data_IF_914002880944
#
_entry.id   IF_914002880944
#
_cell.length_a   1.000
_cell.length_b   1.000
_cell.length_c   1.000
_cell.angle_alpha   90.00
_cell.angle_beta   90.00
_cell.angle_gamma   90.00
#
_symmetry.space_group_name_H-M   'P 1'
#
loop_
_entity.id
_entity.type
_entity.pdbx_description
1 polymer ?
#
# COMPACT_ATOMS: atom_id res chain seq x y z
N UNK A 1 56.75 7.44 39.27
CA UNK A 1 55.63 7.61 39.22
C UNK A 1 55.47 8.19 37.66
N UNK A 2 55.35 7.52 37.02
CA UNK A 2 55.49 8.17 35.17
C UNK A 2 55.14 7.15 34.02
N UNK A 3 53.89 6.01 34.68
CA UNK A 3 53.57 5.17 33.76
C UNK A 3 52.07 5.09 33.62
N UNK A 4 51.14 6.00 34.78
CA UNK A 4 49.70 5.65 34.76
C UNK A 4 48.97 6.82 33.82
N UNK A 5 49.51 7.62 32.98
CA UNK A 5 48.38 8.75 32.17
C UNK A 5 48.67 8.67 30.98
N UNK A 6 48.87 7.59 30.28
CA UNK A 6 48.33 6.70 28.91
C UNK A 6 47.52 6.46 28.92
N UNK A 7 46.66 5.79 29.71
CA UNK A 7 45.49 4.81 29.92
C UNK A 7 44.22 5.83 29.58
N UNK A 8 44.14 6.73 30.09
CA UNK A 8 42.87 7.42 30.17
C UNK A 8 42.68 8.18 28.82
N UNK A 9 43.61 8.30 27.77
CA UNK A 9 43.03 9.00 26.83
C UNK A 9 42.27 8.34 25.67
N UNK A 10 42.10 6.74 25.58
CA UNK A 10 41.63 5.93 24.98
C UNK A 10 40.18 5.96 25.18
N UNK A 11 39.54 6.03 25.99
CA UNK A 11 38.40 5.88 27.06
C UNK A 11 36.90 7.15 26.42
N UNK A 12 38.03 8.62 25.65
CA UNK A 12 37.39 9.13 25.43
C UNK A 12 36.73 9.55 24.13
N UNK A 13 36.84 8.79 22.73
CA UNK A 13 36.64 8.36 22.05
C UNK A 13 36.06 7.38 21.62
N UNK A 14 34.91 6.93 22.83
CA UNK A 14 33.56 5.89 22.60
C UNK A 14 32.28 6.72 22.70
N UNK A 15 32.67 8.06 21.63
CA UNK A 15 31.66 8.25 21.23
C UNK A 15 30.78 6.97 20.42
N UNK A 16 29.82 6.06 21.23
CA UNK A 16 29.30 5.60 20.90
C UNK A 16 28.29 5.98 19.62
N UNK A 17 29.10 5.77 18.38
CA UNK A 17 28.17 5.94 17.18
C UNK A 17 26.98 5.15 17.73
N UNK A 18 26.01 5.77 18.35
CA UNK A 18 24.25 5.47 17.94
C UNK A 18 24.19 5.13 16.70
N UNK A 19 24.21 4.02 16.41
CA UNK A 19 23.99 3.16 14.81
C UNK A 19 22.44 3.72 14.97
N UNK A 20 21.97 4.29 14.35
CA UNK A 20 20.71 5.29 14.20
C UNK A 20 20.19 3.90 13.80
N UNK A 21 19.31 3.63 14.64
CA UNK A 21 18.22 2.73 14.48
C UNK A 21 17.54 2.70 13.34
N UNK A 22 17.59 2.18 12.10
CA UNK A 22 17.07 2.19 10.61
C UNK A 22 15.64 2.30 11.03
N UNK A 23 14.99 3.65 10.56
CA UNK A 23 13.81 4.08 10.77
C UNK A 23 13.07 3.15 9.49
N UNK A 24 13.78 2.92 8.61
CA UNK A 24 13.78 2.56 7.49
C UNK A 24 12.77 1.35 7.67
N UNK A 25 11.48 1.08 7.28
CA UNK A 25 10.92 -0.31 7.33
C UNK A 25 11.68 -1.20 6.36
N UNK A 26 11.08 -2.77 6.76
CA UNK A 26 11.69 -3.45 6.32
C UNK A 26 10.96 -3.88 4.90
N UNK A 27 11.95 -4.37 3.79
CA UNK A 27 11.41 -4.30 2.55
C UNK A 27 9.66 -5.33 2.26
N UNK A 28 10.16 -6.69 3.09
CA UNK A 28 8.90 -7.30 3.30
C UNK A 28 7.44 -6.13 4.03
N UNK A 29 7.80 -5.58 4.71
CA UNK A 29 6.59 -4.82 5.13
C UNK A 29 5.98 -3.93 4.31
N UNK A 30 7.00 -3.33 3.62
CA UNK A 30 6.75 -2.48 2.21
C UNK A 30 5.83 -3.02 1.12
N UNK A 31 6.52 -4.31 1.07
CA UNK A 31 5.57 -5.49 -0.24
C UNK A 31 4.09 -5.38 0.27
N UNK A 32 4.04 -5.47 1.83
CA UNK A 32 2.61 -5.86 2.60
C UNK A 32 1.80 -4.94 2.25
N UNK A 33 2.44 -3.52 2.54
CA UNK A 33 1.80 -2.61 2.56
C UNK A 33 1.33 -1.70 1.21
N UNK A 34 1.94 -2.15 0.25
CA UNK A 34 1.98 -1.56 -1.04
C UNK A 34 0.97 -2.71 -2.20
N UNK A 35 1.01 -3.76 -1.77
CA UNK A 35 -0.42 -4.64 -1.83
C UNK A 35 -1.74 -3.95 -1.34
N UNK A 36 -1.74 -3.88 -0.07
CA UNK A 36 -2.57 -3.71 0.89
C UNK A 36 -3.37 -1.98 0.19
N UNK A 37 -2.61 -1.46 -0.34
CA UNK A 37 -2.68 -0.33 -0.60
C UNK A 37 -3.12 -0.50 -2.02
N UNK A 38 -2.47 -0.84 -2.91
CA UNK A 38 -3.04 -1.61 -4.23
C UNK A 38 -5.17 -1.93 -4.09
N UNK A 39 -4.76 -3.00 -3.88
CA UNK A 39 -6.62 -3.49 -2.98
C UNK A 39 -7.49 -2.19 -2.36
N UNK A 40 -6.98 -1.59 -1.75
CA UNK A 40 -7.86 -0.48 -1.18
C UNK A 40 -7.98 0.50 -2.75
N UNK A 41 -7.17 1.20 -3.42
CA UNK A 41 -7.13 1.72 -3.82
C UNK A 41 -7.84 1.64 -5.25
N UNK A 42 -7.65 0.27 -6.07
CA UNK A 42 -8.63 -0.26 -7.04
C UNK A 42 -9.80 -0.64 -6.61
N UNK A 43 -10.46 -0.89 -5.14
CA UNK A 43 -11.87 -1.01 -4.55
C UNK A 43 -11.94 0.30 -4.84
N UNK A 44 -11.77 1.07 -4.17
CA UNK A 44 -12.41 3.24 -4.34
C UNK A 44 -12.66 3.52 -5.11
N UNK A 45 -11.43 3.01 -6.26
CA UNK A 45 -11.74 3.57 -7.78
C UNK A 45 -13.09 3.03 -8.35
N UNK A 46 -13.26 1.70 -8.23
CA UNK A 46 -14.09 0.67 -8.70
C UNK A 46 -15.67 1.14 -8.31
N UNK A 47 -15.57 1.91 -6.78
CA UNK A 47 -16.83 2.15 -6.21
C UNK A 47 -16.66 3.44 -6.72
N UNK A 48 -16.36 4.23 -6.30
CA UNK A 48 -16.87 5.22 -7.19
C UNK A 48 -17.14 5.85 -8.42
N UNK A 49 -16.47 4.86 -9.64
CA UNK A 49 -17.15 4.47 -10.72
C UNK A 49 -18.38 4.24 -10.90
N UNK A 50 -19.16 3.77 -9.71
CA UNK A 50 -20.54 3.76 -9.68
C UNK A 50 -21.46 4.47 -8.83
N UNK A 51 -20.54 6.00 -8.88
CA UNK A 51 -21.31 7.49 -8.22
C UNK A 51 -21.08 8.04 -8.88
N UNK A 52 -21.84 9.37 -8.70
CA UNK A 52 -21.67 10.70 -9.37
C UNK A 52 -20.23 11.09 -8.74
N UNK A 53 -19.44 10.93 -8.20
CA UNK A 53 -18.11 11.57 -7.64
C UNK A 53 -16.95 10.89 -8.94
N UNK A 54 -17.11 11.10 -9.97
CA UNK A 54 -16.44 10.32 -11.28
C UNK A 54 -14.49 10.64 -11.03
N UNK A 55 -14.38 11.94 -10.25
CA UNK A 55 -13.30 12.94 -10.08
C UNK A 55 -12.51 11.90 -9.12
N UNK A 56 -13.28 11.27 -8.18
CA UNK A 56 -12.64 10.36 -7.00
C UNK A 56 -12.02 9.40 -7.87
N UNK A 57 -12.86 8.40 -8.55
CA UNK A 57 -12.31 7.86 -9.38
C UNK A 57 -11.16 7.23 -9.99
N UNK A 58 -10.91 8.77 -10.81
CA UNK A 58 -9.75 8.86 -10.99
C UNK A 58 -8.71 8.88 -10.14
N UNK A 59 -8.41 10.43 -9.36
CA UNK A 59 -7.81 10.10 -8.06
C UNK A 59 -7.24 8.74 -7.70
N UNK A 60 -8.14 7.86 -7.61
CA UNK A 60 -8.28 6.44 -7.09
C UNK A 60 -7.21 5.52 -7.76
N UNK A 61 -7.64 5.67 -9.63
CA UNK A 61 -6.55 5.44 -10.56
C UNK A 61 -5.57 5.80 -10.72
N UNK A 62 -4.59 7.17 -9.87
CA UNK A 62 -3.66 7.94 -9.96
C UNK A 62 -3.30 6.41 -8.90
N UNK A 63 -3.94 6.85 -8.07
CA UNK A 63 -2.98 5.83 -6.89
C UNK A 63 -2.77 4.61 -6.99
N UNK A 64 -3.52 3.66 -7.54
CA UNK A 64 -3.73 3.14 -8.34
C UNK A 64 -2.24 2.76 -9.04
N UNK A 65 -1.86 3.46 -10.21
CA UNK A 65 -0.43 3.41 -10.44
C UNK A 65 1.09 3.62 -9.50
N UNK A 66 0.76 4.71 -8.87
CA UNK A 66 1.65 5.09 -7.47
C UNK A 66 1.97 3.26 -6.81
N UNK A 67 1.04 2.94 -6.23
CA UNK A 67 1.15 1.84 -5.33
C UNK A 67 1.37 0.59 -6.11
N UNK A 68 1.39 0.58 -7.57
CA UNK A 68 1.84 -0.51 -8.88
C UNK A 68 3.22 -0.29 -8.49
N UNK A 69 3.61 1.17 -9.31
CA UNK A 69 5.14 1.40 -9.52
C UNK A 69 6.38 1.03 -7.88
N UNK A 70 5.31 1.29 -6.76
CA UNK A 70 6.11 1.24 -5.87
C UNK A 70 6.32 -0.23 -5.31
N UNK A 71 5.18 -1.44 -5.33
CA UNK A 71 5.09 -2.86 -5.34
C UNK A 71 6.17 -3.26 -6.04
N UNK A 72 6.52 -2.68 -7.48
CA UNK A 72 7.37 -3.32 -7.94
C UNK A 72 8.97 -2.99 -7.88
N UNK A 73 9.24 -2.02 -7.33
CA UNK A 73 10.33 -1.70 -6.96
C UNK A 73 10.91 -2.19 -5.59
N UNK A 74 9.66 -2.18 -5.05
CA UNK A 74 10.10 -3.19 -3.28
C UNK A 74 10.35 -4.94 -3.73
N UNK A 75 9.43 -5.67 -4.71
CA UNK A 75 9.55 -6.76 -5.41
C UNK A 75 11.60 -7.01 -5.99
N UNK A 76 11.15 -5.88 -6.57
CA UNK A 76 12.92 -6.15 -7.52
C UNK A 76 14.22 -5.72 -6.46
N UNK A 77 13.56 -5.38 -5.34
CA UNK A 77 14.94 -4.90 -3.74
C UNK A 77 15.01 -6.32 -3.64
N UNK A 78 13.67 -7.64 -3.72
CA UNK A 78 13.83 -9.02 -3.16
C UNK A 78 14.58 -10.27 -4.19
N UNK A 79 15.11 -9.30 -5.06
CA UNK A 79 16.08 -10.10 -6.02
C UNK A 79 15.03 -10.85 -7.22
N UNK A 80 14.04 -10.21 -7.65
CA UNK A 80 13.02 -10.41 -8.96
C UNK A 80 13.77 -9.67 -10.18
N UNK A 81 13.67 -10.35 -10.87
CA UNK A 81 13.62 -9.79 -11.98
C UNK A 81 12.44 -8.30 -12.50
N UNK A 82 13.09 -7.26 -12.94
CA UNK A 82 11.71 -6.45 -13.31
C UNK A 82 10.35 -6.93 -14.34
N UNK A 83 10.81 -7.44 -14.99
CA UNK A 83 9.29 -8.19 -15.58
C UNK A 83 8.99 -9.26 -14.66
N UNK A 84 9.36 -9.78 -14.40
CA UNK A 84 8.51 -10.92 -13.32
C UNK A 84 7.61 -9.89 -11.76
N UNK A 85 8.57 -8.87 -11.26
CA UNK A 85 7.82 -7.90 -10.61
C UNK A 85 7.00 -6.88 -11.10
N UNK A 86 6.58 -6.62 -11.89
CA UNK A 86 5.81 -6.04 -12.97
C UNK A 86 4.67 -6.81 -13.27
N UNK A 87 4.61 -8.48 -13.72
CA UNK A 87 3.71 -9.11 -13.47
C UNK A 87 3.09 -9.66 -12.05
N UNK A 88 4.00 -9.46 -11.38
CA UNK A 88 3.17 -10.01 -10.15
C UNK A 88 1.98 -8.71 -9.33
N UNK A 89 2.63 -7.79 -9.53
CA UNK A 89 2.02 -6.35 -9.06
C UNK A 89 0.86 -6.21 -10.18
N UNK A 90 0.80 -6.19 -11.53
CA UNK A 90 -0.25 -6.51 -12.88
C UNK A 90 -1.40 -7.35 -11.75
N UNK A 91 -0.90 -8.18 -11.66
CA UNK A 91 -1.51 -10.06 -10.95
C UNK A 91 -2.46 -9.43 -9.89
N UNK A 92 -1.54 -8.63 -9.23
CA UNK A 92 -2.37 -7.87 -7.88
C UNK A 92 -3.76 -7.18 -7.81
N UNK A 93 -3.57 -6.05 -9.08
CA UNK A 93 -4.38 -5.00 -9.52
C UNK A 93 -5.54 -5.76 -9.97
N UNK A 94 -5.43 -6.44 -11.09
CA UNK A 94 -6.76 -7.71 -11.90
C UNK A 94 -7.12 -8.40 -11.01
N UNK A 95 -6.39 -9.43 -10.15
CA UNK A 95 -7.41 -10.27 -8.64
C UNK A 95 -8.12 -8.99 -8.35
N UNK A 96 -7.84 -7.98 -7.89
CA UNK A 96 -8.78 -7.16 -6.86
C UNK A 96 -9.81 -6.59 -7.47
N UNK A 97 -9.25 -6.17 -8.85
CA UNK A 97 -10.51 -5.70 -9.92
C UNK A 97 -11.63 -6.79 -10.14
N UNK A 98 -11.33 -7.82 -10.60
CA UNK A 98 -11.86 -9.11 -11.13
C UNK A 98 -13.06 -9.54 -9.41
N UNK A 99 -11.86 -9.43 -8.57
CA UNK A 99 -12.64 -9.79 -6.98
C UNK A 99 -14.03 -8.98 -6.93
N UNK A 100 -14.02 -7.05 -7.17
CA UNK A 100 -14.71 -6.36 -6.87
C UNK A 100 -15.85 -6.35 -8.17
N UNK A 101 -15.71 -6.54 -9.12
CA UNK A 101 -15.94 -6.81 -10.28
C UNK A 101 -17.58 -8.49 -10.00
N UNK A 102 -16.89 -8.83 -9.58
CA UNK A 102 -17.90 -10.63 -9.32
C UNK A 102 -18.52 -9.78 -7.71
N UNK A 103 -17.87 -9.43 -7.02
CA UNK A 103 -19.19 -8.90 -5.43
C UNK A 103 -19.92 -7.89 -6.10
N UNK A 104 -19.67 -7.06 -6.76
CA UNK A 104 -20.89 -5.98 -7.22
C UNK A 104 -21.98 -6.37 -8.26
N UNK A 105 -21.20 -7.79 -9.19
CA UNK A 105 -22.44 -8.43 -10.36
C UNK A 105 -23.29 -9.22 -9.53
N UNK A 106 -22.78 -9.64 -8.66
CA UNK A 106 -23.38 -10.73 -7.61
C UNK A 106 -24.77 -10.17 -6.72
N UNK A 107 -24.46 -9.25 -6.48
CA UNK A 107 -25.14 -8.54 -5.82
C UNK A 107 -26.23 -7.27 -6.30
N UNK A 108 -25.61 -6.91 -7.86
CA UNK A 108 -26.82 -5.74 -8.32
C UNK A 108 -28.01 -6.26 -8.71
N UNK A 109 -28.22 -7.67 -8.48
CA UNK A 109 -29.23 -8.62 -8.91
C UNK A 109 -30.87 -8.34 -7.57
N UNK A 110 -30.03 -7.65 -6.74
CA UNK A 110 -30.75 -7.52 -5.64
C UNK A 110 -31.62 -6.01 -5.30
N UNK A 111 -30.89 -5.25 -6.65
CA UNK A 111 -31.54 -3.72 -6.12
C UNK A 111 -31.25 -3.11 -5.61
N UNK A 112 -31.79 -1.78 -6.38
CA UNK A 112 -30.82 0.22 -5.92
C UNK A 112 -29.91 -0.26 -4.58
N UNK A 113 -31.14 -0.66 -3.80
CA UNK A 113 -31.25 0.05 -2.43
C UNK A 113 -30.01 -1.02 -1.47
N UNK A 114 -29.93 -2.10 -2.38
CA UNK A 114 -28.52 -3.29 -1.74
C UNK A 114 -27.55 -3.22 -2.36
N UNK A 115 -27.62 -2.49 -3.58
CA UNK A 115 -26.32 -2.17 -4.17
C UNK A 115 -25.70 -1.11 -3.93
N UNK A 116 -26.32 0.15 -3.07
CA UNK A 116 -25.80 1.21 -2.76
C UNK A 116 -25.28 1.17 -1.50
N UNK A 117 -26.11 -0.01 -0.34
CA UNK A 117 -25.76 -0.39 0.64
C UNK A 117 -24.26 -0.88 0.80
N UNK A 118 -23.92 -2.36 0.07
CA UNK A 118 -23.02 -3.04 -0.68
C UNK A 118 -21.81 -1.79 -1.07
N UNK A 119 -21.63 -0.90 -1.88
CA UNK A 119 -20.72 0.05 -2.11
C UNK A 119 -20.49 0.71 -0.56
N UNK A 120 -21.05 1.32 0.15
CA UNK A 120 -21.00 1.92 1.05
C UNK A 120 -20.37 1.35 2.06
N UNK A 121 -20.47 -0.25 2.23
CA UNK A 121 -19.71 -1.22 3.50
C UNK A 121 -18.38 -0.98 2.57
N UNK A 122 -18.19 -1.74 1.55
CA UNK A 122 -17.09 -1.86 0.83
C UNK A 122 -16.25 -0.55 1.29
N UNK A 123 -17.00 0.61 1.06
CA UNK A 123 -15.87 1.70 0.78
C UNK A 123 -15.33 2.35 2.55
N UNK A 124 -15.96 1.76 3.42
CA UNK A 124 -15.54 1.70 4.74
C UNK A 124 -14.60 0.91 4.89
N UNK A 125 -14.98 -0.35 4.60
CA UNK A 125 -13.77 -1.26 4.59
C UNK A 125 -12.28 -0.82 4.00
N UNK A 126 -12.46 -0.34 2.96
CA UNK A 126 -10.97 -0.04 1.86
C UNK A 126 -10.79 1.22 2.37
N UNK A 127 -11.48 2.09 3.19
CA UNK A 127 -10.82 3.50 3.95
C UNK A 127 -11.32 4.22 2.71
N UNK A 128 -12.14 4.36 2.07
CA UNK A 128 -12.19 5.48 1.02
C UNK A 128 -12.70 6.43 1.58
N UNK A 129 -11.78 7.71 1.73
CA UNK A 129 -11.58 8.76 2.17
C UNK A 129 -12.90 9.53 2.01
N UNK A 130 -13.88 9.73 0.99
CA UNK A 130 -15.27 10.54 0.72
C UNK A 130 -16.51 9.67 0.41
N UNK A 131 -16.58 8.79 0.60
CA UNK A 131 -17.56 7.55 0.63
C UNK A 131 -18.11 7.39 1.73
N UNK A 132 -17.11 7.03 2.95
CA UNK A 132 -17.66 6.99 4.20
C UNK A 132 -18.30 7.98 5.07
N UNK A 133 -18.62 9.39 5.20
CA UNK A 133 -19.51 9.86 4.75
C UNK A 133 -20.71 10.52 4.11
N UNK A 134 -21.03 9.84 3.14
CA UNK A 134 -22.44 10.01 2.62
C UNK A 134 -23.40 9.11 2.94
#
# INVERSE_FOLDING_TARGET
MKKLIMVAMFAFFSVAANASYSTQQSVVIQIDQARANIESAVSCSIIYSHTPMATEADYYKGMVYENYSNLVEQLVLTGQSEQQARQTAMEQVVSQAQHMEKLLNDERAGGKAQFTQLLKQTAVQNQCVHYANL
#
